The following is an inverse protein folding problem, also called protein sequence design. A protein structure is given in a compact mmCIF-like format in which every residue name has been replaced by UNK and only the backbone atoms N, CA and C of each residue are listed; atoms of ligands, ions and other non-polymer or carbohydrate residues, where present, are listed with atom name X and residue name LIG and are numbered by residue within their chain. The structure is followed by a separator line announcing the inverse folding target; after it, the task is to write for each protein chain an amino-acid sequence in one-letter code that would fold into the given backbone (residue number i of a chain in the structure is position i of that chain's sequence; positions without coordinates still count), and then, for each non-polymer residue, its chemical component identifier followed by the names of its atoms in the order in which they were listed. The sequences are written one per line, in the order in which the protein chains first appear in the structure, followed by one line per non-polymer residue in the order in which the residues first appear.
data_IF_768117601312
#
_entry.id   IF_768117601312
#
_cell.length_a   1.000
_cell.length_b   1.000
_cell.length_c   1.000
_cell.angle_alpha   90.00
_cell.angle_beta   90.00
_cell.angle_gamma   90.00
#
_symmetry.space_group_name_H-M   'P 1'
#
loop_
_entity.id
_entity.type
_entity.pdbx_description
1 polymer ?
#
# COMPACT_ATOMS: atom_id res chain seq x y z
N UNK A 1 -9.06 25.90 -5.51
CA UNK A 1 -9.45 25.07 -4.39
C UNK A 1 -9.55 25.54 -2.67
N UNK A 2 -10.09 25.85 -2.04
CA UNK A 2 -10.36 26.12 -0.61
C UNK A 2 -9.38 25.25 -0.12
N UNK A 3 -8.50 26.11 1.02
CA UNK A 3 -7.55 25.25 2.20
C UNK A 3 -7.64 23.91 2.27
N UNK A 4 -8.90 23.98 2.85
CA UNK A 4 -9.04 22.20 3.32
C UNK A 4 -8.49 21.28 2.45
N UNK A 5 -9.27 22.06 1.54
CA UNK A 5 -9.03 20.69 -0.08
C UNK A 5 -8.07 20.63 -0.47
N UNK A 6 -6.92 21.68 -0.51
CA UNK A 6 -5.73 21.28 -0.98
C UNK A 6 -4.86 20.78 -0.12
N UNK A 7 -5.09 20.84 1.66
CA UNK A 7 -4.77 20.05 2.68
C UNK A 7 -4.79 18.72 2.46
N UNK A 8 -5.83 18.18 2.11
CA UNK A 8 -6.36 16.47 2.09
C UNK A 8 -5.97 16.26 0.98
N UNK A 9 -6.05 17.07 -0.28
CA UNK A 9 -5.31 16.46 -1.55
C UNK A 9 -3.85 16.36 -1.68
N UNK A 10 -3.09 16.60 -0.83
CA UNK A 10 -1.90 16.57 -0.63
C UNK A 10 -1.16 15.48 0.48
N UNK A 11 -2.73 15.21 1.48
CA UNK A 11 -2.44 13.85 1.76
C UNK A 11 -2.87 12.63 1.38
N UNK A 12 -3.77 13.09 0.72
CA UNK A 12 -4.07 11.67 -0.48
C UNK A 12 -2.74 11.68 -1.47
N UNK A 13 -2.24 12.83 -2.12
CA UNK A 13 -1.18 12.33 -2.76
C UNK A 13 0.11 11.74 -2.47
N UNK A 14 0.39 11.92 -1.02
CA UNK A 14 1.25 11.65 0.07
C UNK A 14 0.77 10.07 0.13
N UNK A 15 -0.30 9.68 0.65
CA UNK A 15 -0.75 8.38 0.83
C UNK A 15 -1.00 7.75 -0.28
N UNK A 16 -1.15 8.13 -1.93
CA UNK A 16 -0.88 7.16 -2.97
C UNK A 16 0.32 7.14 -3.67
N UNK A 17 1.38 7.86 -3.36
CA UNK A 17 2.68 7.91 -3.80
C UNK A 17 3.51 6.89 -2.63
N UNK A 18 3.16 6.42 -1.56
CA UNK A 18 2.98 5.67 -0.30
C UNK A 18 3.11 4.06 -0.43
N UNK A 19 1.61 4.19 -1.35
CA UNK A 19 1.57 2.54 -1.78
C UNK A 19 1.66 2.47 -2.76
N UNK A 20 2.10 3.55 -3.80
CA UNK A 20 2.89 3.05 -5.14
C UNK A 20 4.55 2.44 -4.62
N UNK A 21 5.24 2.93 -3.84
CA UNK A 21 6.53 2.43 -3.32
C UNK A 21 6.01 1.14 -2.66
N UNK A 22 5.43 1.30 -2.52
CA UNK A 22 5.00 -0.31 -1.65
C UNK A 22 4.55 -2.01 -2.44
N UNK A 23 4.02 -1.13 -3.37
CA UNK A 23 4.06 -2.03 -4.84
C UNK A 23 4.95 -2.46 -5.14
N UNK A 24 5.63 -1.24 -5.87
CA UNK A 24 7.24 -1.59 -6.59
C UNK A 24 7.62 -2.23 -5.53
N UNK A 25 8.07 -2.10 -4.31
CA UNK A 25 8.56 -2.90 -3.61
C UNK A 25 8.37 -4.43 -3.87
N UNK A 26 7.05 -4.77 -3.53
CA UNK A 26 6.50 -5.99 -3.70
C UNK A 26 7.08 -6.60 -4.88
N UNK A 27 7.19 -5.99 -6.31
CA UNK A 27 7.50 -6.86 -7.19
C UNK A 27 8.83 -6.61 -7.34
N UNK A 28 9.63 -5.70 -7.00
CA UNK A 28 11.04 -5.72 -6.98
C UNK A 28 11.47 -6.96 -6.88
N UNK A 29 11.08 -7.76 -5.68
CA UNK A 29 10.85 -8.99 -4.92
C UNK A 29 11.27 -8.97 -3.09
N UNK A 30 11.09 -7.73 -2.65
CA UNK A 30 11.11 -7.62 -1.30
C UNK A 30 10.30 -8.83 -0.41
N UNK A 31 11.12 -9.09 0.07
CA UNK A 31 10.92 -9.95 1.14
C UNK A 31 9.27 -10.13 2.22
N UNK A 32 8.62 -10.71 2.41
CA UNK A 32 7.05 -10.55 3.04
C UNK A 32 7.56 -11.25 4.44
N UNK A 33 7.33 -10.84 5.38
CA UNK A 33 7.89 -11.00 7.13
C UNK A 33 6.38 -11.46 7.83
N UNK A 34 6.17 -12.52 8.46
CA UNK A 34 4.80 -12.91 9.33
C UNK A 34 5.88 -12.81 10.11
N UNK A 35 5.32 -11.65 10.85
CA UNK A 35 5.79 -11.78 12.73
C UNK A 35 4.88 -11.87 13.55
N UNK A 36 4.99 -12.85 14.39
CA UNK A 36 3.93 -12.79 15.67
C UNK A 36 4.20 -13.12 16.55
N UNK A 37 3.96 -11.77 17.86
CA UNK A 37 4.33 -11.94 19.44
C UNK A 37 3.79 -11.03 19.32
N UNK A 38 3.85 -10.51 21.03
CA UNK A 38 3.10 -9.04 21.65
C UNK A 38 4.50 -8.31 22.52
N UNK A 39 5.31 -7.91 21.64
CA UNK A 39 6.73 -6.99 21.77
C UNK A 39 7.89 -7.54 22.56
N UNK A 40 7.54 -8.76 23.49
CA UNK A 40 8.79 -8.96 24.34
C UNK A 40 8.86 -10.52 23.70
N UNK A 41 8.87 -11.14 22.61
CA UNK A 41 9.02 -12.09 22.12
C UNK A 41 8.59 -12.19 20.73
N UNK A 42 9.53 -12.12 19.17
CA UNK A 42 8.77 -11.71 17.78
C UNK A 42 9.04 -13.90 17.43
N UNK A 43 8.03 -14.33 16.85
CA UNK A 43 8.42 -15.36 16.40
C UNK A 43 8.10 -14.93 14.61
N UNK A 44 9.09 -15.75 13.79
CA UNK A 44 9.25 -15.46 12.51
C UNK A 44 8.06 -16.79 12.07
N UNK A 45 7.17 -16.47 11.22
CA UNK A 45 6.28 -17.60 10.59
C UNK A 45 7.55 -17.35 9.07
N UNK A 46 8.00 -18.93 9.29
CA UNK A 46 8.60 -19.13 8.03
C UNK A 46 7.75 -19.66 6.92
N UNK A 47 6.74 -19.12 6.11
CA UNK A 47 5.50 -19.77 5.06
C UNK A 47 6.19 -20.89 4.24
N UNK A 48 5.41 -21.76 3.15
CA UNK A 48 5.85 -22.13 1.92
C UNK A 48 5.82 -21.51 0.60
N UNK A 49 6.32 -21.38 -0.18
CA UNK A 49 7.06 -20.50 -1.36
C UNK A 49 5.30 -20.29 -1.62
N UNK A 50 4.85 -21.08 -1.80
CA UNK A 50 3.36 -20.98 -2.27
C UNK A 50 2.35 -20.06 -2.09
N UNK A 51 2.44 -20.37 -0.45
CA UNK A 51 1.16 -19.34 0.46
C UNK A 51 1.94 -18.08 0.49
N UNK A 52 3.43 -17.70 0.74
CA UNK A 52 3.94 -16.34 0.14
C UNK A 52 3.78 -16.00 -0.98
N UNK A 53 3.62 -16.32 -2.08
CA UNK A 53 3.37 -16.22 -3.56
C UNK A 53 1.95 -15.86 -3.48
N UNK A 54 0.84 -16.47 -2.96
CA UNK A 54 -0.60 -16.15 -2.88
C UNK A 54 -0.77 -14.97 -2.13
N UNK A 55 -0.36 -14.66 -1.02
CA UNK A 55 -0.12 -13.46 -0.29
C UNK A 55 0.06 -12.13 -0.87
N UNK A 56 1.09 -12.29 -1.65
CA UNK A 56 1.92 -11.72 -2.51
C UNK A 56 0.49 -10.66 -3.77
N UNK A 57 0.54 -11.63 -4.39
CA UNK A 57 -0.75 -11.66 -4.92
C UNK A 57 -1.80 -11.01 -4.43
N UNK A 58 -2.32 -11.23 -3.46
CA UNK A 58 -3.72 -10.49 -3.00
C UNK A 58 -3.02 -9.19 -2.34
N UNK A 59 -2.01 -8.70 -1.49
CA UNK A 59 -1.54 -7.48 -1.42
C UNK A 59 -1.38 -6.43 -2.40
N UNK A 60 -0.98 -7.01 -3.64
CA UNK A 60 -0.37 -6.53 -4.98
C UNK A 60 -2.06 -5.79 -5.22
N UNK A 61 -2.88 -7.05 -5.66
CA UNK A 61 -4.38 -6.63 -5.82
C UNK A 61 -4.79 -5.09 -5.05
N UNK A 62 -4.61 -5.55 -4.11
CA UNK A 62 -5.05 -4.37 -2.80
C UNK A 62 -4.59 -3.57 -2.75
N UNK A 63 -3.38 -3.32 -3.56
CA UNK A 63 -2.48 -1.90 -3.12
C UNK A 63 -3.03 -1.43 -4.90
N UNK A 64 -3.34 -2.18 -5.46
CA UNK A 64 -3.85 -1.78 -6.92
C UNK A 64 -5.17 -0.97 -6.83
N UNK A 65 -6.18 -1.99 -6.42
CA UNK A 65 -7.75 -0.98 -6.02
C UNK A 65 -7.64 0.17 -5.26
N UNK A 66 -6.70 0.76 -3.87
CA UNK A 66 -6.63 1.72 -3.38
C UNK A 66 -5.71 2.86 -4.23
N UNK A 67 -4.69 2.48 -5.33
CA UNK A 67 -4.59 3.88 -6.00
C UNK A 67 -5.01 4.24 -6.55
N UNK A 68 -6.11 3.31 -7.20
CA UNK A 68 -7.13 3.63 -8.44
C UNK A 68 -8.43 4.20 -7.23
N UNK A 69 -8.42 4.14 -6.31
CA UNK A 69 -9.22 4.75 -5.80
C UNK A 69 -9.14 6.23 -5.05
N UNK A 70 -7.48 6.51 -4.67
CA UNK A 70 -7.20 7.90 -4.73
C UNK A 70 -6.94 8.60 -5.64
N UNK A 71 -6.75 7.90 -6.77
CA UNK A 71 -6.42 8.97 -7.97
C UNK A 71 -8.07 9.38 -8.94
N UNK A 72 -8.76 7.90 -8.59
CA UNK A 72 -10.19 8.67 -8.63
C UNK A 72 -10.82 10.00 -8.06
N UNK A 73 -10.23 10.30 -6.31
CA UNK A 73 -10.81 10.74 -5.43
C UNK A 73 -9.73 12.23 -5.74
N UNK A 74 -8.43 12.16 -6.02
CA UNK A 74 -7.68 13.32 -6.96
C UNK A 74 -7.89 13.60 -7.88
N UNK A 75 -9.02 12.78 -8.99
CA UNK A 75 -9.60 13.45 -9.68
C UNK A 75 -10.79 14.33 -9.57
N UNK A 76 -11.98 14.23 -8.36
CA UNK A 76 -12.61 14.45 -8.17
C UNK A 76 -12.40 15.82 -7.50
N UNK A 77 -11.35 16.03 -6.87
CA UNK A 77 -10.80 17.01 -6.02
C UNK A 77 -10.11 18.31 -6.92
N UNK A 78 -9.80 17.86 -8.48
CA UNK A 78 -9.60 18.50 -9.66
C UNK A 78 -7.66 17.98 -9.58
N UNK A 79 -7.17 17.64 -8.86
CA UNK A 79 -5.72 16.76 -8.97
C UNK A 79 -5.68 15.66 -9.97
N UNK A 80 -4.35 16.08 -10.93
CA UNK A 80 -4.19 15.12 -11.63
C UNK A 80 -2.92 14.06 -11.30
N UNK A 81 -3.79 13.07 -11.02
CA UNK A 81 -2.67 11.97 -10.34
C UNK A 81 -1.01 11.77 -10.81
#
# INVERSE_FOLDING_TARGET
MKAAQLDEAQALVAARNQKIALRDRLLAGDTLHLTVGDGSGLSEIVLSAAYAAEIRGTVLAALAKRITADDEELARLGVEP
#
